data_IF_931191195581
#
_entry.id   IF_931191195581
#
_cell.length_a   1.000
_cell.length_b   1.000
_cell.length_c   1.000
_cell.angle_alpha   90.00
_cell.angle_beta   90.00
_cell.angle_gamma   90.00
#
_symmetry.space_group_name_H-M   'P 1'
#
loop_
_entity.id
_entity.type
_entity.pdbx_description
1 polymer ?
#
# COMPACT_ATOMS: atom_id res chain seq x y z
N UNK A 1 -29.74 15.42 -3.64
CA UNK A 1 -28.85 14.57 -4.63
C UNK A 1 -27.37 14.13 -4.35
N UNK A 2 -27.40 13.03 -4.15
CA UNK A 2 -25.90 12.34 -3.94
C UNK A 2 -25.46 12.62 -4.55
N UNK A 3 -23.74 12.80 -4.77
CA UNK A 3 -22.99 12.99 -5.94
C UNK A 3 -22.28 11.75 -5.52
N UNK A 4 -22.60 10.87 -6.79
CA UNK A 4 -21.63 9.38 -7.16
C UNK A 4 -20.67 9.41 -7.78
N UNK A 5 -19.77 9.87 -6.53
CA UNK A 5 -18.09 10.55 -7.35
C UNK A 5 -17.32 8.96 -7.10
N UNK A 6 -18.02 7.75 -8.04
CA UNK A 6 -17.42 6.41 -8.47
C UNK A 6 -16.69 7.04 -9.89
N UNK A 7 -15.56 5.94 -10.02
CA UNK A 7 -14.96 6.21 -11.42
C UNK A 7 -15.84 5.95 -12.51
N UNK A 8 -15.97 6.50 -13.35
CA UNK A 8 -17.20 6.39 -14.60
C UNK A 8 -17.02 4.71 -14.78
N UNK A 9 -17.72 3.85 -15.25
CA UNK A 9 -17.74 2.29 -15.49
C UNK A 9 -17.17 2.24 -16.98
N UNK A 10 -16.69 3.03 -17.83
CA UNK A 10 -16.22 3.36 -18.80
C UNK A 10 -14.51 3.02 -18.41
N UNK A 11 -14.13 3.87 -17.16
CA UNK A 11 -12.81 3.51 -17.19
C UNK A 11 -11.97 2.33 -16.32
N UNK A 12 -12.76 1.73 -15.59
CA UNK A 12 -13.00 0.18 -15.01
C UNK A 12 -12.69 -1.05 -16.33
N UNK A 13 -13.18 -0.91 -17.28
CA UNK A 13 -13.13 -1.66 -18.83
C UNK A 13 -12.32 -1.18 -19.45
N UNK A 14 -11.49 0.14 -19.53
CA UNK A 14 -10.48 0.55 -20.17
C UNK A 14 -8.87 -0.82 -19.18
N UNK A 15 -9.26 0.20 -18.23
CA UNK A 15 -7.95 -0.28 -17.16
C UNK A 15 -8.24 -2.08 -17.61
N UNK A 16 -9.03 -3.07 -17.53
CA UNK A 16 -9.05 -4.13 -17.63
C UNK A 16 -8.39 -4.62 -19.12
N UNK A 17 -9.00 -3.82 -20.14
CA UNK A 17 -8.31 -4.15 -21.40
C UNK A 17 -7.32 -3.89 -21.53
N UNK A 18 -6.54 -2.43 -20.93
CA UNK A 18 -5.03 -2.06 -20.94
C UNK A 18 -4.00 -3.24 -20.37
N UNK A 19 -4.95 -3.63 -18.73
CA UNK A 19 -4.25 -5.00 -17.90
C UNK A 19 -4.09 -6.12 -18.85
N UNK A 20 -5.03 -6.67 -19.36
CA UNK A 20 -4.91 -7.57 -20.16
C UNK A 20 -4.01 -7.94 -21.29
N UNK A 21 -3.74 -6.78 -22.11
CA UNK A 21 -2.90 -6.39 -23.40
C UNK A 21 -1.81 -6.13 -22.81
N UNK A 22 -1.20 -5.58 -21.91
CA UNK A 22 0.02 -6.03 -21.02
C UNK A 22 0.27 -7.12 -20.58
N UNK A 23 -0.80 -8.41 -20.03
CA UNK A 23 -0.06 -9.46 -19.44
C UNK A 23 0.02 -10.47 -20.40
N UNK A 24 -0.57 -10.18 -21.99
CA UNK A 24 -0.37 -10.76 -23.29
C UNK A 24 1.06 -10.32 -24.22
N UNK A 25 1.63 -9.15 -23.78
CA UNK A 25 2.67 -8.59 -24.28
C UNK A 25 4.01 -9.26 -23.68
N UNK A 26 4.01 -10.03 -22.34
CA UNK A 26 4.87 -11.26 -21.39
C UNK A 26 5.22 -12.23 -22.79
N UNK A 27 3.96 -13.02 -23.75
CA UNK A 27 4.43 -13.68 -24.85
C UNK A 27 5.14 -13.25 -26.10
N UNK A 28 5.24 -12.01 -25.98
CA UNK A 28 6.01 -11.37 -27.48
C UNK A 28 7.61 -10.39 -26.74
N UNK A 29 7.45 -10.09 -26.14
CA UNK A 29 8.84 -9.84 -25.57
C UNK A 29 9.76 -11.04 -25.14
N UNK A 30 9.42 -12.06 -24.49
CA UNK A 30 10.29 -13.13 -24.58
C UNK A 30 10.50 -13.65 -25.57
N UNK A 31 10.26 -13.46 -26.71
CA UNK A 31 10.44 -14.15 -27.87
C UNK A 31 11.75 -13.45 -28.79
N UNK A 32 11.52 -12.04 -28.65
CA UNK A 32 12.34 -11.04 -29.32
C UNK A 32 13.61 -10.66 -28.65
N UNK A 33 14.27 -11.48 -27.70
CA UNK A 33 15.62 -11.15 -26.89
C UNK A 33 15.78 -9.51 -26.54
N UNK A 34 14.81 -8.75 -25.91
CA UNK A 34 15.33 -7.44 -25.94
C UNK A 34 15.41 -7.11 -24.28
N UNK A 35 17.04 -7.46 -24.10
CA UNK A 35 17.54 -7.72 -22.11
C UNK A 35 17.30 -6.61 -21.86
N UNK A 36 16.39 -5.23 -22.25
CA UNK A 36 16.80 -4.17 -21.32
C UNK A 36 15.23 -4.10 -20.98
N UNK A 37 14.53 -4.72 -21.30
CA UNK A 37 12.68 -4.90 -20.73
C UNK A 37 12.30 -5.96 -20.21
N UNK A 38 13.02 -6.20 -18.92
CA UNK A 38 12.35 -6.76 -17.98
C UNK A 38 11.15 -7.42 -17.51
N UNK A 39 10.38 -7.89 -17.01
CA UNK A 39 8.95 -8.38 -16.77
C UNK A 39 8.36 -7.33 -15.49
N UNK A 40 9.39 -7.36 -14.93
CA UNK A 40 9.25 -5.99 -13.55
C UNK A 40 9.49 -4.82 -14.18
N UNK A 41 10.18 -4.54 -14.96
CA UNK A 41 10.29 -3.05 -15.76
C UNK A 41 8.96 -2.22 -16.35
N UNK A 42 8.40 -3.60 -16.92
CA UNK A 42 6.91 -3.21 -17.58
C UNK A 42 6.02 -3.05 -16.58
N UNK A 43 6.21 -3.64 -15.68
CA UNK A 43 5.47 -3.97 -14.50
C UNK A 43 5.54 -2.58 -13.67
N UNK A 44 6.31 -1.97 -13.76
CA UNK A 44 7.13 -0.47 -13.22
C UNK A 44 6.37 0.55 -13.79
N UNK A 45 6.59 0.39 -15.05
CA UNK A 45 5.81 1.70 -16.50
C UNK A 45 4.34 1.64 -16.02
N UNK A 46 3.72 0.16 -16.36
CA UNK A 46 2.57 0.18 -15.95
C UNK A 46 1.98 0.98 -14.88
N UNK A 47 2.83 0.84 -13.80
CA UNK A 47 2.08 1.52 -12.22
C UNK A 47 2.31 2.71 -12.55
N UNK A 48 3.61 3.28 -13.15
CA UNK A 48 3.83 4.75 -13.29
C UNK A 48 2.64 5.24 -14.26
N UNK A 49 2.38 4.99 -15.27
CA UNK A 49 0.97 4.97 -15.64
C UNK A 49 -0.19 5.19 -14.94
N UNK A 50 -0.55 4.27 -14.52
CA UNK A 50 -2.01 4.77 -13.69
C UNK A 50 -1.67 5.43 -12.66
N UNK A 51 -0.53 5.51 -11.84
CA UNK A 51 -0.56 6.99 -10.81
C UNK A 51 -0.48 8.07 -11.56
N UNK A 52 -0.40 8.01 -13.22
CA UNK A 52 -0.63 9.37 -13.33
C UNK A 52 -1.96 9.50 -14.00
N UNK A 53 -2.42 8.68 -14.34
CA UNK A 53 -4.23 8.73 -14.45
C UNK A 53 -4.95 9.19 -13.84
N UNK A 54 -4.76 8.27 -12.42
CA UNK A 54 -5.63 8.75 -10.99
C UNK A 54 -4.92 9.99 -10.24
N UNK A 55 -4.18 10.27 -11.09
CA UNK A 55 -3.39 11.63 -10.46
C UNK A 55 -2.54 11.58 -8.82
N UNK A 56 -2.23 10.23 -8.46
CA UNK A 56 -1.74 10.06 -7.27
C UNK A 56 -0.52 9.99 -7.08
N UNK A 57 -0.22 10.97 -6.61
CA UNK A 57 1.39 11.99 -6.50
C UNK A 57 2.20 10.66 -5.63
N UNK A 58 1.44 10.12 -4.45
CA UNK A 58 2.25 9.25 -3.71
C UNK A 58 2.81 8.17 -4.64
N UNK A 59 1.83 7.30 -4.95
CA UNK A 59 2.32 6.39 -5.72
C UNK A 59 3.25 6.65 -7.01
N UNK A 60 2.82 7.70 -7.48
CA UNK A 60 3.85 8.62 -8.92
C UNK A 60 5.25 8.32 -8.51
N UNK A 61 5.61 9.27 -7.18
CA UNK A 61 6.59 9.35 -6.54
C UNK A 61 7.47 8.35 -6.14
N UNK A 62 6.77 7.03 -5.83
CA UNK A 62 7.10 5.68 -5.42
C UNK A 62 7.79 4.64 -6.36
N UNK A 63 6.65 4.89 -7.69
CA UNK A 63 7.26 4.00 -8.86
C UNK A 63 8.30 4.97 -9.30
N UNK A 64 8.12 5.69 -9.44
CA UNK A 64 9.26 6.86 -9.99
C UNK A 64 11.03 6.49 -9.50
N UNK A 65 10.71 6.68 -7.98
CA UNK A 65 12.03 6.27 -7.43
C UNK A 65 12.58 4.85 -7.86
N UNK A 66 11.86 3.87 -7.40
CA UNK A 66 11.76 1.76 -7.81
C UNK A 66 12.88 2.38 -9.56
N UNK A 67 12.03 2.89 -10.22
CA UNK A 67 12.43 2.83 -11.49
C UNK A 67 13.80 3.69 -11.97
N UNK A 68 14.34 4.54 -11.34
CA UNK A 68 14.89 5.38 -11.18
C UNK A 68 16.50 4.03 -10.80
N UNK A 69 16.30 3.86 -9.41
CA UNK A 69 17.10 2.89 -9.06
C UNK A 69 17.56 1.61 -9.89
N UNK A 70 16.44 1.23 -10.58
CA UNK A 70 16.40 0.26 -11.45
C UNK A 70 17.18 0.50 -12.70
N UNK A 71 17.11 1.74 -12.97
CA UNK A 71 17.99 2.63 -14.39
C UNK A 71 18.84 2.80 -13.96
N UNK A 72 19.39 3.10 -12.65
CA UNK A 72 20.89 2.95 -12.25
C UNK A 72 21.74 1.89 -11.91
N UNK A 73 21.15 0.72 -11.90
CA UNK A 73 21.97 -0.62 -11.76
C UNK A 73 22.06 -0.94 -10.09
N UNK A 74 21.39 0.45 -8.99
CA UNK A 74 21.63 -0.18 -8.04
C UNK A 74 20.69 -1.22 -7.04
N UNK A 75 19.56 -1.79 -8.13
CA UNK A 75 18.37 -2.55 -7.19
C UNK A 75 19.20 -3.46 -6.60
N UNK A 76 20.33 -4.60 -6.62
CA UNK A 76 20.47 -5.66 -6.02
C UNK A 76 21.11 -5.14 -4.67
N UNK A 77 21.59 -3.91 -4.45
CA UNK A 77 22.10 -3.03 -3.06
C UNK A 77 20.83 -2.63 -2.38
N UNK A 78 20.41 -1.91 -3.51
CA UNK A 78 18.96 -1.23 -2.42
C UNK A 78 17.95 -1.95 -2.50
N UNK A 79 17.62 -2.53 -3.05
CA UNK A 79 15.58 -3.05 -3.18
C UNK A 79 16.03 -4.20 -1.48
N UNK A 80 17.10 -4.94 -1.49
CA UNK A 80 17.10 -5.23 -0.33
C UNK A 80 17.02 -5.27 1.00
N UNK A 81 17.26 -3.50 0.85
CA UNK A 81 17.39 -2.72 2.07
C UNK A 81 15.96 -1.94 2.39
N UNK A 82 15.78 -1.74 1.18
CA UNK A 82 14.57 -0.71 1.23
C UNK A 82 13.27 -1.88 1.95
N UNK A 83 12.86 -3.66 1.05
CA UNK A 83 11.96 -4.54 1.39
C UNK A 83 12.51 -4.55 2.80
N UNK A 84 13.64 -4.86 3.59
CA UNK A 84 13.57 -4.98 4.76
C UNK A 84 13.50 -4.06 5.95
N UNK A 85 13.96 -2.84 5.62
CA UNK A 85 13.58 -1.46 6.53
C UNK A 85 13.10 -0.57 6.10
N UNK A 86 12.30 -0.73 5.31
CA UNK A 86 11.13 0.27 4.34
C UNK A 86 9.96 0.72 5.06
N UNK A 87 9.64 -0.83 5.81
CA UNK A 87 8.02 -0.61 6.02
C UNK A 87 8.38 -0.19 7.59
N UNK A 88 9.55 -0.25 8.61
CA UNK A 88 9.92 -0.14 9.94
C UNK A 88 10.28 1.45 9.71
N UNK A 89 10.94 2.32 8.30
CA UNK A 89 11.39 3.51 8.20
C UNK A 89 10.04 4.01 8.36
N UNK A 90 9.26 3.60 7.38
CA UNK A 90 7.81 4.48 7.00
C UNK A 90 7.09 4.46 8.24
N UNK A 91 6.57 3.30 9.50
CA UNK A 91 6.66 3.01 10.85
C UNK A 91 6.93 4.32 11.50
N UNK A 92 8.08 3.94 11.97
CA UNK A 92 8.59 5.59 12.43
C UNK A 92 8.85 6.70 12.10
N UNK A 93 8.52 7.47 10.89
CA UNK A 93 8.45 8.29 9.97
C UNK A 93 7.16 9.00 10.70
N UNK A 94 6.08 7.98 10.39
CA UNK A 94 4.41 8.64 10.68
C UNK A 94 4.37 8.68 12.25
N UNK A 95 4.94 7.56 13.22
CA UNK A 95 4.75 7.95 14.23
C UNK A 95 5.73 9.30 15.04
N UNK A 96 6.66 9.73 14.57
CA UNK A 96 7.09 10.71 15.05
C UNK A 96 5.41 11.86 14.36
N UNK A 97 5.62 11.86 13.16
CA UNK A 97 4.75 12.77 12.33
C UNK A 97 3.08 12.60 13.63
N UNK A 98 2.78 11.77 14.34
CA UNK A 98 1.72 11.96 15.38
C UNK A 98 2.26 12.25 16.21
N UNK A 99 3.77 12.30 16.57
CA UNK A 99 3.99 12.63 18.03
C UNK A 99 4.46 14.49 18.19
N UNK A 100 4.65 14.84 16.85
CA UNK A 100 4.58 16.65 16.72
C UNK A 100 4.17 17.29 17.47
N UNK A 101 2.65 17.70 17.83
CA UNK A 101 2.03 18.14 18.51
C UNK A 101 1.89 17.98 19.74
N UNK A 102 2.51 17.19 20.69
CA UNK A 102 2.91 16.51 21.70
C UNK A 102 4.73 17.24 21.75
N UNK A 103 4.95 17.13 20.88
CA UNK A 103 6.71 17.81 21.07
C UNK A 103 6.62 19.35 20.79
N UNK A 104 5.45 19.77 20.18
CA UNK A 104 5.66 21.29 19.95
C UNK A 104 4.75 21.94 20.80
N UNK A 105 3.93 21.77 21.60
CA UNK A 105 3.49 21.71 23.10
C UNK A 105 1.74 21.74 22.27
N UNK A 106 1.29 21.86 21.21
CA UNK A 106 -0.35 22.08 20.94
C UNK A 106 -0.99 21.04 22.29
N UNK A 107 -0.28 19.76 22.24
CA UNK A 107 -0.88 18.90 23.34
C UNK A 107 0.01 18.59 24.55
N UNK A 108 -0.36 19.73 25.19
CA UNK A 108 0.32 19.33 26.94
C UNK A 108 -0.26 18.45 27.80
N UNK A 109 0.21 18.01 28.74
CA UNK A 109 0.08 16.80 29.80
C UNK A 109 -1.58 17.10 30.12
N UNK A 110 -2.61 18.13 30.19
CA UNK A 110 -3.42 18.78 31.00
C UNK A 110 -4.20 18.07 30.03
N UNK A 111 -4.20 18.15 28.65
CA UNK A 111 -4.85 17.49 27.44
C UNK A 111 -5.13 16.43 27.78
N UNK A 112 -4.10 15.55 27.49
CA UNK A 112 -3.75 14.28 27.37
C UNK A 112 -4.43 13.63 28.87
N UNK A 113 -4.11 14.25 30.05
CA UNK A 113 -5.37 13.70 31.07
C UNK A 113 -6.78 14.07 30.89
N UNK A 114 -7.52 15.30 30.56
CA UNK A 114 -8.35 15.37 29.92
C UNK A 114 -9.03 14.43 29.03
N UNK A 115 -8.21 14.10 27.83
CA UNK A 115 -9.00 13.22 26.96
C UNK A 115 -8.73 11.82 27.29
N UNK A 116 -8.08 11.26 28.21
CA UNK A 116 -8.68 10.18 29.12
C UNK A 116 -9.44 9.87 30.09
N UNK A 117 -10.26 11.18 30.14
CA UNK A 117 -11.61 10.77 30.94
C UNK A 117 -13.03 11.28 30.13
N UNK A 118 -12.17 10.92 28.56
CA UNK A 118 -13.45 10.78 27.31
C UNK A 118 -13.68 9.66 27.17
N UNK A 119 -14.97 8.75 27.42
CA UNK A 119 -15.57 7.98 26.83
C UNK A 119 -14.92 7.58 25.33
N UNK A 120 -14.85 8.56 24.54
CA UNK A 120 -14.15 8.80 22.80
C UNK A 120 -12.89 8.15 23.14
N UNK A 121 -12.05 8.50 24.06
CA UNK A 121 -10.87 8.48 23.87
C UNK A 121 -10.24 7.16 24.48
N UNK A 122 -11.31 6.43 24.86
CA UNK A 122 -11.05 4.94 25.49
C UNK A 122 -11.61 4.22 24.40
N UNK A 123 -12.28 4.67 23.64
CA UNK A 123 -12.65 4.00 21.98
C UNK A 123 -11.30 3.85 21.38
N UNK A 124 -10.86 5.09 21.28
CA UNK A 124 -9.48 5.72 20.59
C UNK A 124 -8.37 4.78 21.12
N UNK A 125 -7.93 4.52 22.12
CA UNK A 125 -7.13 4.17 22.63
C UNK A 125 -7.47 2.29 22.24
N UNK A 126 -8.79 2.29 22.54
CA UNK A 126 -9.22 0.41 22.68
C UNK A 126 -8.53 -0.28 21.02
N UNK A 127 -9.07 0.93 19.73
CA UNK A 127 -8.91 1.18 18.58
C UNK A 127 -7.34 0.93 18.44
N UNK A 128 -6.59 1.81 18.79
CA UNK A 128 -4.98 1.72 18.32
C UNK A 128 -4.50 0.53 18.84
N UNK A 129 -4.85 0.26 20.31
CA UNK A 129 -4.01 -0.75 20.69
C UNK A 129 -4.07 -2.01 19.63
N UNK A 130 -5.78 -2.85 19.09
CA UNK A 130 -6.32 -3.83 18.45
C UNK A 130 -5.56 -3.24 16.75
N UNK A 131 -5.38 -2.21 16.09
CA UNK A 131 -5.20 -1.78 15.01
C UNK A 131 -3.40 -2.60 14.74
N UNK A 132 -2.76 -2.23 15.90
CA UNK A 132 -1.68 -2.14 16.47
C UNK A 132 -0.91 -3.86 16.46
N UNK A 133 -2.23 -4.56 17.66
CA UNK A 133 -1.87 -6.11 17.12
C UNK A 133 -2.23 -6.59 15.48
N UNK A 134 -3.33 -6.37 15.25
CA UNK A 134 -3.35 -6.65 13.77
C UNK A 134 -2.19 -6.69 12.62
N UNK A 135 -2.07 -5.27 12.74
CA UNK A 135 -0.85 -4.85 11.78
C UNK A 135 0.08 -6.00 12.38
N UNK A 136 0.97 -6.13 13.13
CA UNK A 136 2.16 -7.11 13.86
C UNK A 136 1.40 -8.65 12.49
N UNK A 137 0.49 -8.96 13.14
CA UNK A 137 -0.02 -10.30 12.39
C UNK A 137 -0.03 -10.21 11.24
N UNK A 138 -0.19 -8.83 10.74
CA UNK A 138 -0.34 -8.77 9.32
C UNK A 138 0.98 -8.43 8.60
N UNK A 139 1.93 -7.64 9.19
CA UNK A 139 3.66 -7.78 8.83
C UNK A 139 4.14 -9.48 9.01
N UNK A 140 3.82 -10.53 9.11
CA UNK A 140 4.12 -11.51 9.08
C UNK A 140 3.56 -12.87 8.30
N UNK A 141 2.11 -12.33 7.68
CA UNK A 141 1.74 -12.69 7.16
C UNK A 141 2.59 -11.60 5.55
N UNK A 142 2.36 -10.78 5.38
CA UNK A 142 3.39 -10.25 3.82
C UNK A 142 4.73 -10.92 3.65
N UNK A 143 5.42 -11.43 5.33
CA UNK A 143 6.80 -11.61 5.01
C UNK A 143 6.83 -12.95 4.08
N UNK A 144 5.93 -13.60 4.87
CA UNK A 144 6.03 -15.20 4.92
C UNK A 144 5.15 -15.84 3.45
N UNK A 145 3.91 -14.89 2.83
CA UNK A 145 3.33 -15.56 1.88
C UNK A 145 3.70 -14.19 0.62
N UNK A 146 4.42 -14.50 -0.32
CA UNK A 146 4.74 -13.18 -1.32
C UNK A 146 3.47 -13.57 -2.16
N UNK A 147 2.45 -14.67 -2.38
CA UNK A 147 1.56 -14.40 -3.66
C UNK A 147 0.33 -13.26 -2.82
N UNK A 148 -0.14 -13.35 -1.00
CA UNK A 148 -0.79 -12.67 -0.57
C UNK A 148 -0.06 -11.14 -0.92
N UNK A 149 1.35 -11.19 -0.69
CA UNK A 149 2.03 -9.63 -0.83
C UNK A 149 1.50 -9.25 -2.05
N UNK A 150 1.51 -9.86 -2.89
CA UNK A 150 1.37 -9.61 -4.64
C UNK A 150 -0.64 -8.96 -4.92
N UNK A 151 -1.51 -10.14 -4.00
CA UNK A 151 -2.48 -10.29 -4.32
C UNK A 151 -3.21 -8.14 -3.62
N UNK A 152 -2.20 -8.14 -2.23
CA UNK A 152 -2.52 -6.73 -1.86
C UNK A 152 -2.17 -5.80 -2.26
N UNK A 153 -1.17 -5.83 -3.17
CA UNK A 153 -0.47 -4.61 -3.88
C UNK A 153 -1.38 -3.88 -4.93
N UNK A 154 -1.72 -5.52 -5.64
CA UNK A 154 -2.58 -5.09 -6.56
C UNK A 154 -4.09 -4.55 -6.44
N UNK A 155 -4.66 -4.75 -5.14
CA UNK A 155 -6.02 -4.56 -4.83
C UNK A 155 -5.48 -3.52 -4.36
N UNK A 156 -4.74 -2.28 -3.59
CA UNK A 156 -4.48 -1.46 -3.05
C UNK A 156 -4.38 -0.70 -4.26
N UNK A 157 -3.50 -1.16 -5.45
CA UNK A 157 -3.26 0.24 -6.39
C UNK A 157 -4.42 -0.02 -7.32
N UNK A 158 -5.43 -1.01 -7.49
CA UNK A 158 -6.94 -0.80 -7.98
C UNK A 158 -7.90 0.13 -7.20
N UNK A 159 -7.41 0.02 -5.84
CA UNK A 159 -8.63 0.94 -4.76
C UNK A 159 -7.95 2.18 -5.17
N UNK A 160 -6.52 3.07 -5.09
CA UNK A 160 -6.00 4.16 -5.23
C UNK A 160 -6.75 4.88 -6.90
N UNK A 161 -6.06 3.69 -8.22
CA UNK A 161 -6.66 4.32 -9.53
C UNK A 161 -8.13 4.02 -9.39
N UNK A 162 -8.99 3.64 -9.56
CA UNK A 162 -10.38 3.69 -9.44
C UNK A 162 -11.60 4.18 -8.57
N UNK A 163 -11.21 3.98 -7.33
CA UNK A 163 -12.00 5.19 -6.09
C UNK A 163 -11.02 5.68 -5.65
N UNK A 164 -9.76 6.75 -6.48
CA UNK A 164 -9.55 7.65 -5.54
C UNK A 164 -8.65 7.57 -4.25
N UNK A 165 -8.85 6.50 -3.78
CA UNK A 165 -8.38 5.51 -2.61
C UNK A 165 -6.88 6.46 -1.88
N UNK A 166 -6.72 6.61 -0.79
CA UNK A 166 -5.18 6.45 -0.21
C UNK A 166 -4.44 5.33 -0.35
N UNK A 167 -3.39 5.48 -0.89
CA UNK A 167 -2.43 4.94 -0.82
C UNK A 167 -1.81 4.33 0.69
N UNK A 168 -2.63 3.92 1.44
CA UNK A 168 -1.64 3.57 2.61
C UNK A 168 -1.10 2.04 3.53
N UNK A 169 -0.85 1.55 1.75
CA UNK A 169 0.42 0.30 2.06
C UNK A 169 -0.46 -0.95 2.25
N UNK A 170 0.65 -1.90 2.19
CA UNK A 170 0.01 -3.31 2.06
C UNK A 170 -0.58 -3.54 3.26
N UNK A 171 0.00 -3.15 4.52
CA UNK A 171 0.08 -3.21 5.82
C UNK A 171 -1.10 -3.13 6.65
N UNK A 172 -1.88 -2.90 6.47
CA UNK A 172 -3.26 -2.34 6.71
C UNK A 172 -4.33 -3.17 6.09
N UNK A 173 -3.93 -3.74 4.80
CA UNK A 173 -4.49 -5.04 3.95
C UNK A 173 -4.27 -5.95 4.36
N UNK A 174 -3.12 -6.34 4.71
CA UNK A 174 -2.72 -7.92 5.57
C UNK A 174 -3.14 -7.82 6.59
N UNK A 175 -2.88 -6.74 7.67
CA UNK A 175 -4.02 -7.04 9.12
C UNK A 175 -5.09 -7.44 9.36
N UNK A 176 -6.08 -6.61 7.52
CA UNK A 176 -7.09 -6.63 7.57
C UNK A 176 -7.59 -8.20 7.17
N UNK A 177 -6.43 -8.65 6.17
CA UNK A 177 -6.34 -9.94 5.32
C UNK A 177 -6.97 -11.05 6.27
N UNK A 178 -5.25 -11.20 7.74
CA UNK A 178 -5.28 -12.04 8.37
C UNK A 178 -6.13 -12.09 9.63
N UNK A 179 -6.77 -10.92 10.08
CA UNK A 179 -8.55 -11.20 10.51
C UNK A 179 -9.09 -11.92 9.62
N UNK A 180 -9.46 -11.19 8.51
CA UNK A 180 -10.42 -12.67 7.74
C UNK A 180 -10.28 -14.00 7.78
N UNK A 181 -8.78 -13.83 7.32
CA UNK A 181 -8.66 -15.34 6.93
C UNK A 181 -8.69 -16.03 8.58
N UNK A 182 -8.38 -15.81 10.04
CA UNK A 182 -8.52 -16.24 10.87
C UNK A 182 -10.33 -16.63 11.12
N UNK A 183 -11.07 -15.42 11.01
CA UNK A 183 -12.46 -16.12 11.02
C UNK A 183 -12.82 -17.37 10.04
N UNK A 184 -12.44 -16.87 8.91
CA UNK A 184 -13.08 -18.27 7.85
C UNK A 184 -12.09 -19.58 8.33
N UNK A 185 -11.14 -19.31 9.22
CA UNK A 185 -10.81 -20.60 9.89
C UNK A 185 -11.70 -21.30 10.89
N UNK A 186 -12.39 -19.81 11.40
CA UNK A 186 -12.90 -20.32 12.95
C UNK A 186 -14.37 -21.25 12.17
N UNK A 187 -14.76 -20.75 10.91
CA UNK A 187 -16.13 -21.09 10.71
C UNK A 187 -15.72 -22.99 9.84
N UNK A 188 -14.26 -22.76 9.15
CA UNK A 188 -13.95 -24.03 8.68
C UNK A 188 -13.74 -24.88 9.25
N UNK A 189 -12.87 -25.36 10.46
CA UNK A 189 -12.62 -26.18 11.44
C UNK A 189 -13.61 -26.69 12.60
#
# INVERSE_FOLDING_TARGET
MIHENGPPLVSMSYFLYVFTLLLNMNTFILKEGWHVFTQANLFLILLLAIALIAKNQSLLFAVSVLLIIKIVGLDQKLFPTIQSKGINWGVTIITIAVLVPIATGEIGFKQLGEAMRSSYAWIALGAGIAVALIAKNGLTLLENDPHITTALVIGTILAVALFGGVAVGPLIGAGIAYLAMQIVKLFTS
#
